data_IF_148268331972
#
_entry.id   IF_148268331972
#
_cell.length_a   1.000
_cell.length_b   1.000
_cell.length_c   1.000
_cell.angle_alpha   90.00
_cell.angle_beta   90.00
_cell.angle_gamma   90.00
#
_symmetry.space_group_name_H-M   'P 1'
#
loop_
_entity.id
_entity.type
_entity.pdbx_description
1 polymer ?
#
# COMPACT_ATOMS: atom_id res chain seq x y z
N UNK A 1 5.64 50.00 -82.64
CA UNK A 1 6.58 49.29 -81.48
C UNK A 1 6.25 48.57 -80.12
N UNK A 2 6.10 47.38 -80.84
CA UNK A 2 4.98 46.52 -79.40
C UNK A 2 6.25 45.48 -78.87
N UNK A 3 6.53 46.05 -77.60
CA UNK A 3 7.22 44.93 -76.64
C UNK A 3 6.69 44.18 -75.80
N UNK A 4 6.85 43.09 -76.17
CA UNK A 4 6.52 41.64 -75.21
C UNK A 4 7.23 41.26 -73.79
N UNK A 5 6.19 41.39 -73.18
CA UNK A 5 7.31 41.12 -71.62
C UNK A 5 7.17 39.45 -71.64
N UNK A 6 7.98 39.04 -71.49
CA UNK A 6 7.79 37.44 -70.98
C UNK A 6 7.36 37.09 -69.63
N UNK A 7 6.55 36.95 -69.01
CA UNK A 7 6.46 36.32 -67.58
C UNK A 7 7.28 34.96 -67.35
N UNK A 8 8.13 34.77 -66.60
CA UNK A 8 8.72 33.69 -66.43
C UNK A 8 8.24 33.64 -64.80
N UNK A 9 6.92 32.11 -65.34
CA UNK A 9 6.73 31.64 -63.61
C UNK A 9 7.69 30.49 -63.52
N UNK A 10 8.33 31.17 -61.95
CA UNK A 10 8.85 30.32 -60.86
C UNK A 10 7.94 29.14 -60.50
N UNK A 11 7.96 27.82 -60.87
CA UNK A 11 7.41 26.68 -60.28
C UNK A 11 8.80 26.34 -58.76
N UNK A 12 8.02 26.50 -57.47
CA UNK A 12 8.17 26.48 -56.59
C UNK A 12 8.08 24.96 -55.81
N UNK A 13 9.62 23.84 -56.32
CA UNK A 13 9.24 22.43 -56.15
C UNK A 13 9.22 22.42 -54.73
N UNK A 14 8.16 22.24 -53.74
CA UNK A 14 7.97 21.61 -52.30
C UNK A 14 8.47 21.04 -52.07
N UNK A 15 9.68 20.51 -51.81
CA UNK A 15 10.81 19.11 -51.16
C UNK A 15 9.56 18.79 -50.08
N UNK A 16 8.35 18.04 -49.91
CA UNK A 16 7.97 17.51 -48.44
C UNK A 16 8.99 16.28 -47.66
N UNK A 17 9.67 16.63 -47.18
CA UNK A 17 10.09 15.14 -46.37
C UNK A 17 9.15 13.84 -46.30
N UNK A 18 9.66 12.68 -46.73
CA UNK A 18 8.56 11.79 -46.19
C UNK A 18 8.10 11.70 -44.81
N UNK A 19 6.95 11.96 -44.48
CA UNK A 19 6.55 11.14 -43.30
C UNK A 19 6.99 10.30 -42.90
N UNK A 20 8.00 9.62 -41.47
CA UNK A 20 8.32 8.81 -41.01
C UNK A 20 7.16 8.14 -40.44
N UNK A 21 6.46 6.70 -41.35
CA UNK A 21 5.48 6.16 -41.48
C UNK A 21 5.88 5.11 -40.19
N UNK A 22 5.40 5.54 -38.52
CA UNK A 22 5.81 5.30 -37.58
C UNK A 22 4.61 3.64 -37.60
N UNK A 23 5.64 2.21 -38.11
CA UNK A 23 4.78 1.11 -37.71
C UNK A 23 3.55 0.76 -36.33
N UNK A 24 2.54 0.95 -36.45
CA UNK A 24 2.01 0.48 -34.99
C UNK A 24 2.57 -0.39 -34.16
N UNK A 25 3.29 0.23 -33.18
CA UNK A 25 3.41 -1.11 -32.00
C UNK A 25 2.57 -2.24 -31.51
N UNK A 26 2.89 -3.28 -32.11
CA UNK A 26 1.84 -4.84 -31.90
C UNK A 26 2.10 -4.43 -29.98
N UNK A 27 0.96 -4.67 -29.51
CA UNK A 27 0.52 -4.57 -28.00
C UNK A 27 1.33 -5.63 -27.42
N UNK A 28 1.73 -6.46 -26.41
CA UNK A 28 2.18 -7.46 -25.94
C UNK A 28 1.12 -8.54 -25.07
N UNK A 29 0.82 -9.50 -24.88
CA UNK A 29 -0.39 -10.39 -24.46
C UNK A 29 0.66 -10.17 -22.77
N UNK A 30 -0.41 -10.12 -21.87
CA UNK A 30 -0.61 -10.55 -20.39
C UNK A 30 0.86 -11.30 -20.33
N UNK A 31 1.10 -12.62 -20.33
CA UNK A 31 1.84 -13.58 -20.54
C UNK A 31 3.38 -12.95 -20.80
N UNK A 32 3.29 -12.27 -21.89
CA UNK A 32 4.37 -11.99 -22.63
C UNK A 32 5.11 -10.65 -21.38
N UNK A 33 4.28 -9.96 -21.39
CA UNK A 33 4.84 -8.74 -20.05
C UNK A 33 5.38 -9.85 -18.64
N UNK A 34 4.82 -10.47 -18.60
CA UNK A 34 4.97 -11.32 -17.11
C UNK A 34 6.52 -12.07 -17.32
N UNK A 35 6.61 -12.88 -18.54
CA UNK A 35 7.73 -13.76 -19.05
C UNK A 35 9.16 -12.60 -19.34
N UNK A 36 8.48 -11.44 -19.34
CA UNK A 36 9.67 -10.33 -20.20
C UNK A 36 10.47 -9.76 -18.78
N UNK A 37 9.19 -9.50 -17.85
CA UNK A 37 9.67 -8.57 -16.56
C UNK A 37 9.89 -9.06 -15.19
N UNK A 38 9.66 -10.33 -14.89
CA UNK A 38 9.35 -11.33 -13.42
C UNK A 38 10.66 -10.93 -13.14
N UNK A 39 11.80 -11.62 -13.57
CA UNK A 39 13.52 -11.42 -13.43
C UNK A 39 13.72 -10.21 -12.79
N UNK A 40 13.19 -9.32 -13.38
CA UNK A 40 13.44 -7.79 -12.57
C UNK A 40 12.63 -6.95 -11.43
N UNK A 41 11.76 -8.16 -11.45
CA UNK A 41 10.77 -7.60 -9.75
C UNK A 41 11.66 -8.44 -8.65
N UNK A 42 11.30 -7.48 -7.78
CA UNK A 42 11.94 -7.70 -5.93
C UNK A 42 10.89 -7.86 -5.15
N UNK A 43 10.80 -8.74 -4.20
CA UNK A 43 10.65 -8.75 -3.15
C UNK A 43 11.43 -7.75 -2.01
N UNK A 44 10.49 -6.82 -1.41
CA UNK A 44 11.55 -6.14 -0.22
C UNK A 44 11.22 -6.44 1.06
N UNK A 45 11.96 -6.61 2.32
CA UNK A 45 12.16 -6.79 3.50
C UNK A 45 12.66 -5.73 3.87
N UNK A 46 11.74 -4.88 4.85
CA UNK A 46 12.02 -3.64 5.25
C UNK A 46 11.66 -3.46 6.85
N UNK A 47 12.84 -3.54 8.05
CA UNK A 47 12.91 -3.52 9.58
C UNK A 47 13.92 -2.86 10.12
N UNK A 48 13.87 -3.03 11.32
CA UNK A 48 14.89 -2.49 12.35
C UNK A 48 15.69 -3.09 12.42
N UNK A 49 15.39 -4.78 12.07
CA UNK A 49 17.08 -5.83 11.71
C UNK A 49 17.03 -6.01 13.19
N UNK A 50 15.84 -6.10 13.98
CA UNK A 50 16.37 -6.90 15.48
C UNK A 50 15.15 -7.92 15.61
N UNK A 51 13.81 -7.41 14.91
CA UNK A 51 12.68 -8.33 15.45
C UNK A 51 12.25 -8.95 14.09
N UNK A 52 11.39 -9.96 13.53
CA UNK A 52 10.64 -10.03 12.63
C UNK A 52 9.20 -9.56 12.33
N UNK A 53 8.92 -9.45 13.81
CA UNK A 53 7.65 -8.78 14.15
C UNK A 53 7.51 -7.13 13.54
N UNK A 54 8.64 -6.68 13.07
CA UNK A 54 8.33 -5.47 12.41
C UNK A 54 8.75 -5.17 11.24
N UNK A 55 9.15 -6.34 10.49
CA UNK A 55 9.46 -6.21 9.22
C UNK A 55 8.37 -5.81 8.24
N UNK A 56 8.51 -5.41 7.43
CA UNK A 56 7.43 -4.59 6.12
C UNK A 56 7.16 -5.28 5.19
N UNK A 57 6.76 -5.63 4.67
CA UNK A 57 6.62 -6.02 3.38
C UNK A 57 6.58 -6.21 2.01
N UNK A 58 6.82 -5.88 1.26
CA UNK A 58 6.61 -4.82 -0.05
C UNK A 58 7.10 -5.39 -1.82
N UNK A 59 6.77 -4.85 -2.84
CA UNK A 59 7.28 -5.26 -3.83
C UNK A 59 8.66 -3.81 -4.12
N UNK A 60 9.14 -4.19 -5.27
CA UNK A 60 9.91 -3.05 -5.93
C UNK A 60 10.55 -3.77 -7.39
N UNK A 61 11.09 -3.18 -7.87
CA UNK A 61 11.58 -3.11 -9.44
C UNK A 61 13.02 -2.32 -9.96
N UNK A 62 13.80 -3.24 -10.51
CA UNK A 62 15.11 -3.11 -10.92
C UNK A 62 14.87 -1.93 -12.25
N UNK A 63 15.55 -0.53 -12.10
CA UNK A 63 15.65 0.20 -13.28
C UNK A 63 17.11 0.29 -13.59
N UNK A 64 18.17 0.02 -12.95
CA UNK A 64 19.45 -0.26 -13.55
C UNK A 64 20.17 -1.48 -13.10
N UNK A 65 20.46 -1.81 -14.25
CA UNK A 65 21.77 -3.26 -14.09
C UNK A 65 22.67 -3.40 -13.01
N UNK A 66 23.13 -1.86 -12.34
CA UNK A 66 23.95 -1.49 -11.64
C UNK A 66 23.22 -1.64 -10.45
N UNK A 67 21.82 -1.79 -10.06
CA UNK A 67 21.40 -2.54 -8.84
C UNK A 67 20.36 -1.10 -8.60
N UNK A 68 19.50 -0.39 -9.48
CA UNK A 68 18.92 0.57 -8.45
C UNK A 68 17.66 0.51 -8.35
N UNK A 69 16.93 -0.08 -8.02
CA UNK A 69 15.36 -0.42 -7.22
C UNK A 69 14.24 0.93 -7.06
N UNK A 70 12.75 0.75 -7.50
CA UNK A 70 12.06 1.43 -7.27
C UNK A 70 10.93 1.35 -6.56
N UNK A 71 10.69 1.56 -5.59
CA UNK A 71 9.51 1.23 -4.56
C UNK A 71 8.89 2.11 -4.28
N UNK A 72 7.14 1.89 -3.43
CA UNK A 72 7.18 2.76 -2.36
C UNK A 72 7.46 3.52 -1.39
N UNK A 73 7.73 4.95 -0.68
CA UNK A 73 8.48 4.79 0.33
C UNK A 73 7.90 4.37 1.79
N UNK A 74 6.51 4.37 2.05
CA UNK A 74 6.28 3.68 2.87
C UNK A 74 6.61 1.82 3.43
N UNK A 75 6.63 1.78 2.45
CA UNK A 75 7.85 0.19 2.52
C UNK A 75 8.52 0.27 3.52
N UNK A 76 9.44 1.40 3.08
CA UNK A 76 11.22 1.19 3.66
C UNK A 76 10.86 2.56 4.94
N UNK A 77 10.29 2.86 4.91
CA UNK A 77 10.02 4.32 5.69
C UNK A 77 10.46 3.96 6.91
N UNK A 78 11.29 4.66 7.96
CA UNK A 78 11.85 4.21 8.99
C UNK A 78 12.40 2.71 9.99
N UNK A 79 12.99 2.21 8.25
CA UNK A 79 13.89 1.38 8.39
C UNK A 79 15.29 1.46 8.04
N UNK A 80 16.37 0.74 9.12
CA UNK A 80 17.90 0.54 9.24
C UNK A 80 17.78 -0.81 8.18
N UNK A 81 17.33 -1.51 8.49
CA UNK A 81 17.80 -2.68 7.80
C UNK A 81 16.49 -3.28 6.56
N UNK A 82 17.23 -3.34 5.48
CA UNK A 82 16.53 -3.57 4.01
C UNK A 82 16.53 -4.31 3.34
N UNK A 83 16.42 -5.60 3.16
CA UNK A 83 16.74 -6.36 1.93
C UNK A 83 16.11 -6.86 1.06
N UNK A 84 16.97 -6.95 -0.64
CA UNK A 84 15.84 -7.09 -1.73
C UNK A 84 16.23 -8.61 -1.93
N UNK A 85 15.04 -9.46 -2.12
CA UNK A 85 15.30 -10.66 -2.85
C UNK A 85 14.65 -10.70 -4.15
N UNK A 86 15.89 -11.28 -4.95
CA UNK A 86 15.47 -11.65 -6.50
C UNK A 86 14.60 -12.30 -6.50
N UNK A 87 13.85 -12.71 -7.79
CA UNK A 87 12.85 -13.73 -8.28
C UNK A 87 13.64 -15.07 -7.95
N UNK A 88 14.99 -15.29 -8.35
CA UNK A 88 16.22 -16.25 -7.96
C UNK A 88 15.81 -16.71 -6.80
N UNK A 89 15.53 -16.04 -6.44
CA UNK A 89 15.77 -16.23 -4.47
C UNK A 89 17.04 -15.30 -3.98
N UNK A 90 17.86 -14.79 -4.58
CA UNK A 90 19.07 -14.42 -4.37
C UNK A 90 18.91 -12.83 -3.74
N UNK A 91 19.47 -12.92 -2.07
CA UNK A 91 19.34 -11.96 -1.33
C UNK A 91 20.38 -10.99 -1.60
N UNK A 92 19.94 -9.65 -1.93
CA UNK A 92 21.05 -8.08 -1.29
C UNK A 92 20.25 -7.29 -0.49
N UNK A 93 21.45 -6.88 0.09
CA UNK A 93 21.27 -5.72 1.68
C UNK A 93 21.19 -4.24 0.28
N UNK A 94 20.32 -3.43 1.15
CA UNK A 94 20.15 -2.49 0.31
C UNK A 94 21.40 -1.51 1.45
N UNK A 95 21.97 -0.68 0.11
CA UNK A 95 23.30 0.18 0.28
C UNK A 95 23.19 1.55 1.18
N UNK A 96 22.37 2.07 0.44
CA UNK A 96 21.90 3.55 0.52
C UNK A 96 20.91 3.35 0.12
N UNK A 97 19.80 4.87 0.29
CA UNK A 97 19.08 5.28 -0.62
C UNK A 97 19.24 6.49 -1.38
N UNK A 98 19.21 5.74 -2.42
CA UNK A 98 19.84 7.16 -3.87
C UNK A 98 18.82 8.21 -3.93
N UNK A 99 17.63 8.41 -3.46
CA UNK A 99 16.72 9.36 -3.74
C UNK A 99 15.46 8.80 -3.05
N UNK A 100 14.36 9.94 -3.14
CA UNK A 100 13.25 9.99 -2.47
C UNK A 100 12.39 11.09 -2.82
N UNK A 101 11.18 10.57 -2.87
CA UNK A 101 9.76 11.72 -2.57
C UNK A 101 8.47 11.47 -2.32
N UNK A 102 8.69 12.31 -0.87
CA UNK A 102 7.84 11.81 -0.02
C UNK A 102 6.61 12.25 -0.20
N UNK A 103 6.20 13.92 -1.01
CA UNK A 103 4.71 13.76 -1.78
C UNK A 103 4.13 12.96 -2.53
N UNK A 104 4.56 12.18 -2.73
CA UNK A 104 4.26 11.02 -4.12
C UNK A 104 4.65 9.63 -3.67
N UNK A 105 5.08 9.17 -2.71
CA UNK A 105 5.58 7.92 -2.09
C UNK A 105 6.63 7.37 -2.75
N UNK A 106 7.10 7.74 -3.28
CA UNK A 106 8.99 6.98 -3.66
C UNK A 106 9.52 7.17 -3.15
N UNK A 107 10.76 5.89 -3.49
CA UNK A 107 12.08 5.83 -2.75
C UNK A 107 12.70 5.42 -3.91
N UNK A 108 14.16 5.35 -4.01
CA UNK A 108 14.84 4.74 -5.44
C UNK A 108 16.37 3.93 -4.25
N UNK A 109 16.32 2.61 -4.15
CA UNK A 109 17.08 2.02 -3.24
C UNK A 109 18.64 1.95 -4.07
N UNK A 110 19.36 1.56 -3.49
CA UNK A 110 20.52 0.80 -4.12
C UNK A 110 20.75 -0.50 -3.37
N UNK A 111 21.47 -1.13 -4.70
CA UNK A 111 22.04 -2.74 -4.07
C UNK A 111 23.46 -2.53 -4.92
N UNK A 112 24.16 -3.39 -4.48
CA UNK A 112 25.64 -4.21 -4.85
C UNK A 112 25.52 -5.52 -5.33
N UNK A 113 25.28 -5.86 -7.16
CA UNK A 113 25.17 -7.33 -7.19
C UNK A 113 26.28 -6.97 -7.85
N UNK A 114 26.54 -8.22 -8.16
CA UNK A 114 28.01 -9.37 -8.60
C UNK A 114 27.90 -9.33 -10.04
N UNK A 115 26.67 -8.96 -10.57
CA UNK A 115 26.71 -9.39 -12.14
C UNK A 115 25.80 -8.31 -12.37
N UNK A 116 25.41 -7.77 -13.55
CA UNK A 116 24.53 -7.13 -14.27
C UNK A 116 23.10 -7.94 -14.17
N UNK A 117 21.85 -6.94 -13.71
CA UNK A 117 20.63 -7.29 -13.04
C UNK A 117 19.65 -7.39 -14.21
N UNK A 118 18.51 -7.72 -14.72
CA UNK A 118 17.94 -7.42 -15.44
C UNK A 118 17.09 -6.12 -15.11
N UNK A 119 16.73 -5.30 -15.83
CA UNK A 119 15.84 -4.47 -15.96
C UNK A 119 14.64 -4.40 -16.34
N UNK A 120 13.74 -3.34 -15.68
CA UNK A 120 12.50 -3.00 -16.51
C UNK A 120 12.42 -1.27 -17.13
N UNK A 121 12.05 -1.04 -18.30
CA UNK A 121 11.93 0.38 -18.85
C UNK A 121 10.71 0.73 -18.66
N UNK A 122 10.85 2.30 -17.53
CA UNK A 122 9.91 3.55 -18.12
C UNK A 122 9.18 3.60 -19.25
N UNK A 123 7.75 3.69 -19.00
CA UNK A 123 7.11 4.13 -20.22
C UNK A 123 6.86 5.67 -20.26
N UNK A 124 5.63 6.18 -20.61
CA UNK A 124 4.91 7.45 -20.75
C UNK A 124 3.96 7.24 -19.90
N UNK A 125 3.53 7.65 -18.49
CA UNK A 125 2.65 7.77 -17.86
C UNK A 125 1.86 8.71 -18.04
N UNK A 126 2.13 10.05 -18.74
CA UNK A 126 1.49 11.16 -18.94
C UNK A 126 0.62 10.63 -20.05
N UNK A 127 0.98 9.73 -20.93
CA UNK A 127 -0.02 9.17 -22.01
C UNK A 127 -0.85 8.36 -21.50
N UNK A 128 -1.09 7.70 -20.22
CA UNK A 128 -2.67 6.85 -19.72
C UNK A 128 -3.80 7.87 -19.86
N UNK A 129 -4.58 6.64 -20.11
CA UNK A 129 -5.78 7.45 -20.12
C UNK A 129 -7.14 6.22 -19.53
N UNK A 130 -8.09 6.82 -19.20
CA UNK A 130 -9.17 6.07 -19.08
C UNK A 130 -9.90 4.60 -20.03
N UNK A 131 -9.68 3.56 -19.75
CA UNK A 131 -9.91 2.54 -20.58
C UNK A 131 -8.31 2.07 -21.20
N UNK A 132 -7.65 2.11 -20.82
CA UNK A 132 -6.12 1.92 -21.01
C UNK A 132 -5.85 0.56 -20.53
N UNK A 133 -4.93 -0.78 -21.25
CA UNK A 133 -4.82 -1.57 -20.68
C UNK A 133 -4.09 -1.83 -19.91
N UNK A 134 -4.06 -2.41 -18.42
CA UNK A 134 -2.56 -2.47 -17.83
C UNK A 134 -2.55 -3.87 -16.83
N UNK A 135 -1.29 -4.18 -16.95
CA UNK A 135 -0.97 -5.43 -16.11
C UNK A 135 -0.13 -4.74 -14.45
N UNK A 136 -0.48 -5.28 -13.22
CA UNK A 136 0.62 -5.27 -12.36
C UNK A 136 0.75 -6.62 -12.00
N UNK A 137 2.11 -6.43 -11.22
CA UNK A 137 3.25 -7.79 -10.97
C UNK A 137 3.77 -7.08 -9.41
N UNK A 138 3.27 -8.18 -8.66
CA UNK A 138 3.86 -7.49 -6.82
C UNK A 138 3.70 -9.34 -6.49
N UNK A 139 4.78 -9.32 -5.39
CA UNK A 139 4.38 -9.99 -4.30
C UNK A 139 3.35 -9.92 -3.12
N UNK A 140 2.64 -10.26 -3.06
CA UNK A 140 1.53 -10.26 -2.06
C UNK A 140 1.88 -11.29 -0.61
N UNK A 141 2.41 -10.90 0.38
CA UNK A 141 1.83 -11.24 1.88
C UNK A 141 3.33 -11.95 1.81
N UNK A 142 4.15 -11.57 0.88
CA UNK A 142 5.65 -13.09 0.99
C UNK A 142 5.62 -14.07 0.78
N UNK A 143 4.75 -14.84 0.73
CA UNK A 143 4.02 -16.14 0.65
C UNK A 143 3.75 -17.20 -0.68
N UNK A 144 3.28 -15.97 -1.86
CA UNK A 144 3.37 -16.54 -3.05
C UNK A 144 4.24 -16.17 -3.97
N UNK A 145 4.89 -16.82 -4.62
CA UNK A 145 5.38 -16.39 -5.57
C UNK A 145 4.84 -15.15 -6.64
N UNK A 146 5.06 -13.83 -6.86
CA UNK A 146 4.44 -13.15 -7.85
C UNK A 146 3.00 -13.38 -8.04
N UNK A 147 1.77 -12.52 -8.09
CA UNK A 147 0.68 -12.11 -8.02
C UNK A 147 0.62 -11.07 -9.40
N UNK A 148 0.21 -11.77 -10.30
CA UNK A 148 -0.34 -10.57 -11.62
C UNK A 148 -1.72 -10.76 -11.34
N UNK A 149 -2.24 -9.29 -11.91
CA UNK A 149 -3.75 -8.85 -11.72
C UNK A 149 -3.57 -7.84 -13.22
N UNK A 150 -4.25 -7.80 -14.11
CA UNK A 150 -4.97 -7.03 -14.84
C UNK A 150 -6.40 -6.27 -14.90
N UNK A 151 -6.45 -4.85 -15.59
CA UNK A 151 -7.69 -4.79 -15.42
C UNK A 151 -7.07 -3.32 -16.85
N UNK A 152 -7.54 -2.16 -16.19
CA UNK A 152 -7.62 -0.97 -16.81
C UNK A 152 -7.39 0.24 -16.07
N UNK A 153 -6.92 1.39 -16.58
CA UNK A 153 -7.10 2.92 -15.85
C UNK A 153 -8.46 3.16 -15.85
N UNK A 154 -8.76 3.17 -15.33
CA UNK A 154 -10.16 3.63 -14.44
C UNK A 154 -10.17 5.23 -14.57
N UNK A 155 -9.47 6.15 -13.93
CA UNK A 155 -9.48 7.20 -14.57
C UNK A 155 -8.20 7.75 -14.10
N UNK A 156 -7.58 8.95 -14.64
CA UNK A 156 -6.69 9.97 -13.79
C UNK A 156 -6.97 10.96 -13.09
N UNK A 157 -6.55 10.85 -11.70
CA UNK A 157 -7.19 11.62 -10.90
C UNK A 157 -5.94 12.68 -10.33
N UNK A 158 -6.49 13.64 -10.63
CA UNK A 158 -5.54 15.15 -9.84
C UNK A 158 -5.81 14.93 -8.88
N UNK A 159 -4.72 15.09 -7.43
CA UNK A 159 -5.16 14.85 -6.29
C UNK A 159 -4.67 16.13 -5.49
N UNK A 160 -4.22 16.57 -6.08
CA UNK A 160 -3.93 18.18 -5.69
C UNK A 160 -2.82 18.65 -6.58
N UNK A 161 -3.06 20.36 -6.77
CA UNK A 161 -2.43 20.78 -7.71
C UNK A 161 -1.15 21.91 -7.37
N UNK A 162 -0.67 22.05 -8.21
CA UNK A 162 0.98 22.43 -7.82
C UNK A 162 1.24 23.95 -7.02
N UNK A 163 -0.10 24.87 -7.15
CA UNK A 163 -0.70 25.82 -6.15
C UNK A 163 -0.67 25.73 -4.69
N UNK A 164 -1.49 24.31 -4.39
CA UNK A 164 -1.35 23.59 -2.56
C UNK A 164 -0.23 23.81 -2.47
N UNK A 165 -0.34 24.44 -0.69
CA UNK A 165 1.17 24.85 0.40
C UNK A 165 1.47 22.96 0.15
N UNK A 166 0.51 21.89 0.42
CA UNK A 166 0.65 20.76 0.67
C UNK A 166 1.18 19.92 -0.34
N UNK A 167 1.20 20.66 -1.65
CA UNK A 167 0.98 19.15 -2.63
C UNK A 167 2.67 19.28 -2.82
N UNK A 168 3.16 18.23 -3.31
CA UNK A 168 4.45 18.21 -4.31
C UNK A 168 4.74 19.15 -4.89
N UNK A 169 5.36 19.71 -5.47
CA UNK A 169 5.82 20.48 -6.38
C UNK A 169 5.92 19.52 -7.66
N UNK A 170 5.26 20.58 -8.65
CA UNK A 170 4.42 19.89 -10.12
C UNK A 170 3.16 19.18 -10.07
N UNK A 171 2.56 19.12 -8.78
CA UNK A 171 1.17 18.55 -8.49
C UNK A 171 1.37 17.06 -7.97
N UNK A 172 0.00 16.46 -7.74
CA UNK A 172 0.56 15.12 -7.16
C UNK A 172 -1.05 15.00 -8.46
N UNK A 173 -0.74 13.60 -9.30
CA UNK A 173 -1.42 12.89 -9.82
C UNK A 173 -1.64 11.20 -9.45
N UNK A 174 -2.69 10.68 -9.88
CA UNK A 174 -3.21 9.19 -9.33
C UNK A 174 -3.27 8.34 -10.83
N UNK A 175 -2.77 7.49 -11.02
CA UNK A 175 -3.56 6.25 -12.18
C UNK A 175 -4.68 5.21 -10.74
N UNK A 176 -5.74 5.83 -11.35
CA UNK A 176 -6.97 4.69 -10.51
C UNK A 176 -7.05 3.55 -11.28
N UNK A 177 -7.01 2.57 -10.68
CA UNK A 177 -6.98 1.27 -11.68
C UNK A 177 -7.63 0.19 -11.29
N UNK A 178 -8.53 -0.76 -11.66
CA UNK A 178 -9.23 -1.54 -11.88
C UNK A 178 -8.88 -2.85 -11.31
N UNK A 179 -7.75 -3.03 -11.67
CA UNK A 179 -6.46 -4.15 -11.31
C UNK A 179 -6.64 -4.19 -9.84
N UNK A 180 -7.19 -5.57 -9.18
CA UNK A 180 -7.23 -5.98 -7.87
C UNK A 180 -5.35 -5.52 -7.41
N UNK A 181 -5.12 -4.89 -6.29
CA UNK A 181 -4.24 -4.87 -5.18
C UNK A 181 -4.25 -5.06 -4.14
N UNK A 182 -3.36 -6.08 -3.54
CA UNK A 182 -3.42 -6.54 -1.78
C UNK A 182 -2.34 -6.02 -1.72
N UNK A 183 -2.02 -6.44 0.05
CA UNK A 183 -1.33 -6.14 0.76
C UNK A 183 0.07 -6.43 0.59
N UNK A 184 1.56 -6.08 0.57
CA UNK A 184 2.62 -6.76 -0.25
C UNK A 184 2.82 -6.47 -1.83
N UNK A 185 1.70 -5.83 -2.37
CA UNK A 185 2.01 -5.72 -4.03
C UNK A 185 2.31 -4.32 -4.01
N UNK A 186 2.51 -3.01 -3.10
CA UNK A 186 3.20 -1.59 -2.86
C UNK A 186 4.38 -1.63 -3.04
N UNK A 187 4.47 -0.56 -4.31
CA UNK A 187 6.06 -0.81 -4.67
C UNK A 187 6.13 -1.26 -5.98
N UNK A 188 5.08 -2.61 -6.84
CA UNK A 188 5.02 -2.89 -7.62
C UNK A 188 5.00 -2.49 -8.85
N UNK A 189 5.63 -3.01 -10.55
CA UNK A 189 5.23 -1.98 -11.38
C UNK A 189 4.06 -2.36 -11.86
N UNK A 190 3.66 -1.17 -12.43
CA UNK A 190 2.31 -0.82 -13.41
C UNK A 190 2.82 -1.56 -14.74
N UNK A 191 1.81 -1.74 -15.49
CA UNK A 191 2.57 -2.06 -16.92
C UNK A 191 1.96 -1.74 -17.81
N UNK A 192 2.05 -0.92 -18.85
CA UNK A 192 0.92 -0.88 -20.21
C UNK A 192 1.38 -1.80 -20.58
N UNK A 193 0.32 -2.10 -21.95
CA UNK A 193 0.33 -3.08 -23.23
C UNK A 193 1.61 -3.60 -23.87
N UNK A 194 2.80 -2.59 -23.65
CA UNK A 194 3.58 -2.55 -24.29
C UNK A 194 4.62 -3.22 -23.33
N UNK A 195 4.19 -3.39 -22.11
CA UNK A 195 5.51 -3.97 -21.56
C UNK A 195 6.45 -2.77 -20.44
N UNK A 196 5.89 -1.96 -20.97
CA UNK A 196 6.45 -0.23 -20.37
C UNK A 196 5.94 -0.28 -18.61
N UNK A 197 6.99 0.10 -18.05
CA UNK A 197 6.31 0.46 -16.74
C UNK A 197 5.58 2.28 -16.78
N UNK A 198 4.66 2.04 -16.21
CA UNK A 198 3.84 3.29 -16.37
C UNK A 198 3.09 3.83 -15.20
N UNK A 199 3.43 3.04 -13.81
CA UNK A 199 3.45 3.56 -12.67
C UNK A 199 3.42 2.85 -11.54
N UNK A 200 3.46 2.64 -10.40
CA UNK A 200 4.55 2.10 -8.99
C UNK A 200 3.45 1.78 -8.52
N UNK A 201 2.14 0.33 -8.22
CA UNK A 201 1.25 0.19 -7.28
C UNK A 201 1.35 0.90 -5.99
N UNK A 202 -0.16 1.28 -5.63
CA UNK A 202 -0.65 1.62 -4.15
C UNK A 202 -1.53 1.45 -4.13
N UNK A 203 -1.77 0.60 -2.35
CA UNK A 203 -2.77 0.56 -1.90
C UNK A 203 -3.42 2.05 -0.86
N UNK A 204 -4.42 2.69 -1.66
CA UNK A 204 -5.13 3.49 -0.64
C UNK A 204 -6.00 3.44 0.38
N UNK A 205 -6.69 2.65 1.00
CA UNK A 205 -8.06 3.16 1.91
C UNK A 205 -8.56 3.80 2.40
N UNK A 206 -9.85 4.32 1.62
CA UNK A 206 -10.61 5.53 1.63
C UNK A 206 -11.56 4.67 2.32
N UNK A 207 -12.26 5.00 3.58
CA UNK A 207 -13.93 5.68 4.14
C UNK A 207 -14.26 4.26 3.94
N UNK A 208 -13.61 3.08 3.89
CA UNK A 208 -13.81 1.73 4.10
C UNK A 208 -13.84 0.78 2.89
N UNK A 209 -13.37 1.41 1.98
CA UNK A 209 -13.31 0.96 0.86
C UNK A 209 -11.77 0.81 0.02
N UNK A 210 -11.27 -0.45 -0.33
CA UNK A 210 -10.27 -0.32 -0.88
C UNK A 210 -9.89 -0.27 -2.63
N UNK A 211 -9.63 1.39 -2.55
CA UNK A 211 -9.57 1.50 -4.08
C UNK A 211 -8.15 1.56 -4.49
N UNK A 212 -8.16 1.00 -5.45
CA UNK A 212 -6.46 0.63 -5.98
C UNK A 212 -6.14 1.59 -7.47
N UNK A 213 -4.65 2.00 -6.68
CA UNK A 213 -4.43 3.47 -7.52
C UNK A 213 -2.78 2.99 -7.95
N UNK A 214 -2.09 3.97 -8.61
CA UNK A 214 -0.70 3.14 -8.66
C UNK A 214 -0.13 4.85 -9.04
N UNK A 215 1.35 5.65 -8.23
CA UNK A 215 1.77 6.67 -9.00
C UNK A 215 2.11 7.10 -9.86
N UNK A 216 2.17 7.76 -10.96
CA UNK A 216 2.73 7.63 -12.07
C UNK A 216 4.15 7.40 -11.85
N UNK A 217 4.67 6.69 -13.30
CA UNK A 217 6.11 6.69 -13.59
C UNK A 217 6.90 7.30 -14.08
N UNK A 218 6.19 8.76 -14.64
CA UNK A 218 7.11 9.50 -14.76
C UNK A 218 7.86 10.03 -13.71
N UNK A 219 7.19 10.06 -12.47
CA UNK A 219 7.90 10.50 -11.68
C UNK A 219 8.80 10.42 -10.77
N UNK A 220 9.11 9.05 -11.27
CA UNK A 220 10.78 8.44 -10.88
C UNK A 220 11.51 8.85 -12.04
N UNK A 221 11.33 9.44 -13.10
CA UNK A 221 12.45 9.89 -14.23
C UNK A 221 13.42 10.61 -13.33
N UNK A 222 12.69 12.30 -12.70
CA UNK A 222 13.66 12.89 -11.86
C UNK A 222 14.49 12.20 -10.66
N UNK A 223 13.55 11.50 -10.02
CA UNK A 223 14.83 10.64 -8.69
C UNK A 223 15.61 9.83 -9.34
N UNK A 224 15.92 9.10 -10.89
CA UNK A 224 17.09 8.87 -10.94
C UNK A 224 18.07 9.29 -11.31
N UNK A 225 17.48 10.86 -12.67
CA UNK A 225 18.54 11.29 -12.75
C UNK A 225 19.11 12.45 -11.46
N UNK A 226 18.96 12.71 -10.85
CA UNK A 226 19.49 13.12 -9.21
C UNK A 226 19.46 12.60 -8.47
N UNK A 227 20.83 11.72 -8.47
CA UNK A 227 21.18 10.79 -7.24
C UNK A 227 21.57 11.36 -6.09
N UNK A 228 21.27 11.72 -5.11
CA UNK A 228 21.89 11.54 -3.81
C UNK A 228 22.05 10.30 -2.93
N UNK A 229 22.35 10.80 -2.16
CA UNK A 229 22.80 9.41 -1.38
C UNK A 229 22.80 9.34 0.36
N UNK A 230 21.55 9.18 0.87
CA UNK A 230 21.73 9.05 2.28
C UNK A 230 21.41 8.07 3.02
N UNK A 231 22.28 7.83 3.95
CA UNK A 231 22.85 6.26 4.82
C UNK A 231 21.41 5.58 5.50
N UNK A 232 21.13 4.53 5.25
CA UNK A 232 20.34 3.73 5.92
C UNK A 232 19.76 4.47 7.65
N UNK A 233 20.61 4.76 8.57
CA UNK A 233 20.37 5.14 9.58
C UNK A 233 20.15 6.48 9.35
N UNK A 234 20.10 7.56 8.73
CA UNK A 234 20.16 8.53 8.69
C UNK A 234 18.45 8.48 8.28
N UNK A 235 18.29 8.07 7.13
CA UNK A 235 17.12 7.32 6.36
C UNK A 235 15.92 7.39 7.09
N UNK A 236 16.62 5.91 8.37
CA UNK A 236 15.19 5.92 9.24
C UNK A 236 14.92 6.48 10.49
N UNK A 237 15.88 7.16 10.45
CA UNK A 237 15.81 8.61 11.53
C UNK A 237 14.44 9.71 11.05
N UNK A 238 15.07 9.87 9.75
CA UNK A 238 14.36 11.13 9.18
C UNK A 238 12.77 10.56 8.54
N UNK A 239 12.70 9.34 8.61
CA UNK A 239 11.26 8.86 7.59
C UNK A 239 10.77 8.31 8.90
N UNK A 240 11.21 7.54 10.01
CA UNK A 240 10.07 7.31 11.12
C UNK A 240 9.15 8.06 11.33
N UNK A 241 8.20 7.59 11.74
CA UNK A 241 6.53 8.51 12.01
C UNK A 241 6.72 8.58 13.32
N UNK A 242 5.96 9.66 13.68
CA UNK A 242 5.40 9.56 15.59
C UNK A 242 4.54 8.47 15.77
N UNK A 243 3.78 7.29 14.65
CA UNK A 243 3.86 6.25 15.12
C UNK A 243 4.32 5.03 15.44
N UNK A 244 5.82 4.85 14.18
CA UNK A 244 6.73 4.31 14.94
C UNK A 244 7.35 4.67 16.20
N UNK A 245 7.23 5.74 16.09
CA UNK A 245 8.22 6.07 17.77
C UNK A 245 7.45 5.55 18.94
N UNK A 246 6.00 5.93 18.87
CA UNK A 246 5.00 5.27 19.65
C UNK A 246 4.99 3.59 19.84
N UNK A 247 4.99 3.16 18.95
CA UNK A 247 4.55 1.71 18.56
C UNK A 247 6.17 1.26 19.16
N UNK A 248 7.63 2.09 19.30
CA UNK A 248 8.83 1.53 19.15
C UNK A 248 8.55 1.67 21.01
N UNK A 249 7.93 2.96 21.21
CA UNK A 249 8.06 3.19 23.22
C UNK A 249 7.02 2.36 23.78
N UNK A 250 6.07 1.55 22.97
CA UNK A 250 4.78 0.69 23.55
C UNK A 250 5.21 -0.55 23.75
N UNK A 251 6.10 -1.47 23.14
CA UNK A 251 7.18 -2.51 22.68
C UNK A 251 7.04 -3.30 24.33
N UNK A 252 7.43 -2.23 25.32
CA UNK A 252 8.26 -2.29 27.28
C UNK A 252 6.76 -2.04 27.70
N UNK A 253 5.66 -1.32 27.83
CA UNK A 253 5.13 -0.60 28.39
C UNK A 253 4.31 -1.66 28.89
N UNK A 254 3.92 -2.12 30.41
CA UNK A 254 2.92 -3.00 30.10
C UNK A 254 1.38 -2.65 30.34
N UNK A 255 0.64 -3.21 29.85
CA UNK A 255 -0.67 -3.01 29.39
C UNK A 255 -1.82 -2.82 30.68
N UNK A 256 -2.44 -1.63 30.95
CA UNK A 256 -3.59 -1.24 31.66
C UNK A 256 -4.80 -2.42 31.52
N UNK A 257 -5.25 -3.05 31.98
CA UNK A 257 -6.24 -3.33 31.24
C UNK A 257 -7.18 -2.43 32.69
N UNK A 258 -8.63 -2.47 31.55
CA UNK A 258 -9.38 -1.26 31.96
C UNK A 258 -10.79 -1.82 31.60
N UNK A 259 -11.11 -3.79 32.13
CA UNK A 259 -12.63 -3.59 31.70
C UNK A 259 -13.35 -3.20 32.04
N UNK A 260 -14.70 -2.65 31.52
CA UNK A 260 -15.83 -1.84 32.16
C UNK A 260 -16.78 -3.01 32.81
N UNK A 261 -16.83 -2.41 33.81
CA UNK A 261 -17.88 -3.33 35.11
C UNK A 261 -19.68 -3.04 34.42
N UNK A 262 -20.26 -3.81 33.78
CA UNK A 262 -21.36 -3.33 33.43
C UNK A 262 -22.88 -3.93 34.34
N UNK A 263 -23.38 -3.41 34.61
CA UNK A 263 -24.80 -3.72 35.54
C UNK A 263 -25.50 -4.63 34.39
N UNK A 264 -26.20 -5.59 35.17
CA UNK A 264 -27.09 -6.70 34.43
C UNK A 264 -28.07 -5.89 33.45
N UNK A 265 -28.42 -4.85 33.94
CA UNK A 265 -29.52 -3.72 33.51
C UNK A 265 -29.06 -2.99 31.97
N UNK A 266 -27.59 -3.58 31.35
CA UNK A 266 -27.40 -3.48 30.42
C UNK A 266 -27.82 -3.96 29.39
N UNK A 267 -28.17 -5.17 29.63
CA UNK A 267 -28.94 -6.54 28.29
C UNK A 267 -30.55 -6.40 28.70
N UNK A 268 -30.78 -5.36 29.34
CA UNK A 268 -32.55 -4.91 29.26
C UNK A 268 -32.65 -4.89 27.42
N UNK A 269 -33.84 -5.61 26.98
CA UNK A 269 -34.48 -5.26 26.11
C UNK A 269 -34.00 -6.34 24.97
N UNK A 270 -32.46 -7.33 25.41
CA UNK A 270 -32.62 -8.60 24.46
C UNK A 270 -32.53 -10.00 25.21
N UNK A 271 -33.17 -10.47 24.54
CA UNK A 271 -33.13 -12.16 24.58
C UNK A 271 -31.99 -12.28 24.76
N UNK A 272 -32.29 -14.09 25.97
CA UNK A 272 -31.23 -14.88 25.86
C UNK A 272 -30.18 -14.90 24.65
N UNK A 273 -30.98 -15.41 23.96
CA UNK A 273 -30.68 -16.29 22.48
C UNK A 273 -29.38 -14.86 21.89
N UNK A 274 -30.32 -13.74 21.62
CA UNK A 274 -29.84 -12.58 21.59
C UNK A 274 -28.16 -12.30 21.93
N UNK A 275 -28.20 -12.65 23.17
CA UNK A 275 -27.32 -12.51 24.35
C UNK A 275 -25.74 -13.24 24.37
N UNK A 276 -26.44 -14.80 23.90
CA UNK A 276 -25.81 -15.65 23.63
C UNK A 276 -24.91 -15.41 22.24
N UNK A 277 -25.76 -14.75 21.40
CA UNK A 277 -25.09 -14.77 19.59
C UNK A 277 -24.05 -14.03 19.95
N UNK A 278 -24.39 -12.67 20.73
CA UNK A 278 -23.43 -11.28 21.13
C UNK A 278 -21.92 -12.59 21.88
N UNK A 279 -22.44 -13.01 22.79
CA UNK A 279 -20.94 -13.18 23.27
C UNK A 279 -20.45 -14.52 22.46
N UNK A 280 -21.14 -15.47 21.40
CA UNK A 280 -20.63 -16.37 20.41
C UNK A 280 -19.61 -15.11 19.56
N UNK A 281 -20.33 -14.22 19.09
CA UNK A 281 -19.73 -13.33 17.76
C UNK A 281 -18.44 -12.88 18.73
N UNK A 282 -17.91 -12.46 19.70
CA UNK A 282 -16.87 -11.76 20.70
C UNK A 282 -16.21 -13.27 20.37
N UNK A 283 -16.43 -14.23 21.09
CA UNK A 283 -15.59 -15.45 21.17
C UNK A 283 -14.79 -16.05 19.74
N UNK A 284 -15.45 -15.75 18.91
CA UNK A 284 -15.23 -15.96 17.43
C UNK A 284 -13.90 -15.16 17.48
N UNK A 285 -14.31 -13.40 17.49
CA UNK A 285 -13.47 -12.83 17.22
C UNK A 285 -12.07 -12.77 17.88
N UNK A 286 -11.88 -13.37 19.40
CA UNK A 286 -11.19 -13.47 20.58
C UNK A 286 -10.71 -14.70 19.72
N UNK A 287 -11.24 -15.37 19.51
CA UNK A 287 -10.14 -16.88 18.84
C UNK A 287 -9.45 -16.60 17.50
N UNK A 288 -9.79 -15.72 16.84
CA UNK A 288 -8.80 -15.18 15.71
C UNK A 288 -7.94 -14.22 16.00
N UNK A 289 -8.23 -13.10 16.70
CA UNK A 289 -7.74 -12.04 17.12
C UNK A 289 -6.38 -12.18 18.20
N UNK A 290 -6.45 -13.24 19.02
CA UNK A 290 -5.81 -13.32 20.24
C UNK A 290 -4.58 -14.50 19.85
N UNK A 291 -4.24 -15.00 18.36
CA UNK A 291 -3.12 -15.39 17.88
C UNK A 291 -2.83 -14.61 17.36
N UNK A 292 -3.00 -13.88 16.52
CA UNK A 292 -2.64 -12.86 15.52
C UNK A 292 -1.97 -11.98 16.46
N UNK A 293 -2.34 -11.32 17.61
CA UNK A 293 -1.62 -10.50 19.17
C UNK A 293 -0.25 -11.33 19.52
N UNK A 294 -0.68 -13.03 20.05
CA UNK A 294 0.81 -13.41 20.36
C UNK A 294 1.71 -13.52 19.20
N UNK A 295 1.67 -13.51 17.60
CA UNK A 295 2.54 -13.59 16.57
C UNK A 295 2.92 -12.71 16.58
N UNK A 296 2.76 -11.07 17.00
CA UNK A 296 3.23 -9.78 16.70
C UNK A 296 2.35 -8.88 16.01
N UNK A 297 1.11 -9.80 15.37
CA UNK A 297 0.45 -8.88 14.42
C UNK A 297 -0.73 -8.43 15.07
N UNK A 298 -0.15 -7.11 15.53
CA UNK A 298 -0.88 -6.56 16.48
C UNK A 298 -1.99 -6.24 15.89
N UNK A 299 -1.73 -5.05 14.56
CA UNK A 299 -2.85 -4.26 13.35
C UNK A 299 -4.14 -5.10 13.24
N UNK A 300 -3.19 -6.38 12.79
CA UNK A 300 -4.23 -7.31 11.86
C UNK A 300 -5.04 -7.59 13.17
N UNK A 301 -4.83 -8.17 14.56
CA UNK A 301 -5.69 -7.88 15.69
C UNK A 301 -6.52 -7.21 15.94
N UNK A 302 -6.05 -6.34 16.20
CA UNK A 302 -7.35 -4.96 16.58
C UNK A 302 -8.53 -4.74 15.07
N UNK A 303 -7.86 -4.70 14.13
CA UNK A 303 -8.62 -4.71 12.83
C UNK A 303 -10.00 -5.57 12.74
N UNK A 304 -9.09 -7.11 13.24
CA UNK A 304 -10.56 -7.95 13.37
C UNK A 304 -11.28 -7.89 14.79
N UNK A 305 -11.18 -7.23 16.07
CA UNK A 305 -11.90 -6.68 17.23
C UNK A 305 -12.56 -4.83 16.88
N UNK A 306 -12.28 -4.53 15.54
CA UNK A 306 -12.25 -3.01 15.58
C UNK A 306 -13.95 -3.64 14.36
N UNK A 307 -13.30 -4.35 13.33
CA UNK A 307 -14.50 -5.05 12.64
C UNK A 307 -16.05 -5.52 13.38
N UNK A 308 -15.69 -6.27 13.97
CA UNK A 308 -16.71 -6.84 14.98
C UNK A 308 -17.24 -6.34 15.90
N UNK A 309 -16.70 -5.09 16.83
CA UNK A 309 -16.75 -3.80 17.41
C UNK A 309 -18.19 -3.22 16.60
N UNK A 310 -17.50 -2.95 15.54
CA UNK A 310 -18.22 -1.54 14.61
C UNK A 310 -19.59 -2.50 14.15
N UNK A 311 -19.51 -3.68 13.57
CA UNK A 311 -20.49 -4.49 13.35
C UNK A 311 -21.98 -4.70 14.37
N UNK A 312 -21.78 -4.98 15.63
CA UNK A 312 -22.26 -4.79 17.01
C UNK A 312 -23.00 -3.52 17.59
N UNK A 313 -21.69 -2.64 17.46
CA UNK A 313 -22.71 -1.22 17.77
C UNK A 313 -23.77 -0.56 16.56
N UNK A 314 -23.32 -0.97 15.50
CA UNK A 314 -24.48 -0.46 14.29
C UNK A 314 -25.80 -1.21 14.23
N UNK A 315 -25.73 -2.87 14.37
CA UNK A 315 -26.60 -3.48 14.41
C UNK A 315 -27.00 -4.27 16.05
N UNK A 316 -27.00 -3.52 16.90
CA UNK A 316 -27.05 -3.99 17.95
C UNK A 316 -28.41 -4.62 18.14
N UNK A 317 -28.05 -6.34 19.02
CA UNK A 317 -30.07 -6.94 19.43
C UNK A 317 -30.25 -5.91 20.75
N UNK A 318 -29.58 -5.02 21.51
CA UNK A 318 -30.46 -4.32 22.39
C UNK A 318 -29.51 -2.95 22.51
N UNK A 319 -30.52 -1.91 23.27
CA UNK A 319 -29.94 -0.65 22.82
C UNK A 319 -28.46 -0.58 23.81
N UNK A 320 -28.63 -1.50 25.45
CA UNK A 320 -27.18 -1.43 25.85
C UNK A 320 -25.86 -2.50 25.50
N UNK A 321 -26.01 -3.00 24.59
CA UNK A 321 -24.93 -3.65 23.69
C UNK A 321 -24.26 -2.29 22.85
N UNK A 322 -24.99 -2.11 21.95
CA UNK A 322 -24.61 -1.02 20.92
C UNK A 322 -23.69 -0.05 21.59
N UNK A 323 -24.25 0.76 22.84
CA UNK A 323 -23.42 1.74 23.76
C UNK A 323 -22.21 1.36 24.09
N UNK A 324 -22.23 -0.02 24.83
CA UNK A 324 -20.74 -0.54 25.23
C UNK A 324 -19.94 -0.85 24.11
N UNK A 325 -20.63 -1.12 22.69
CA UNK A 325 -19.22 -0.96 21.68
C UNK A 325 -18.87 0.28 21.20
N UNK A 326 -19.82 1.11 21.50
CA UNK A 326 -19.97 2.20 20.42
C UNK A 326 -18.54 2.86 21.67
N UNK A 327 -18.95 2.99 23.10
CA UNK A 327 -17.97 3.40 24.25
C UNK A 327 -16.64 3.17 24.27
N UNK A 328 -16.45 1.58 24.10
CA UNK A 328 -15.32 0.81 23.83
C UNK A 328 -14.59 1.45 22.33
N UNK A 329 -15.31 1.74 21.28
CA UNK A 329 -14.79 2.05 19.95
C UNK A 329 -14.62 3.49 20.03
N UNK A 330 -15.15 4.61 20.82
CA UNK A 330 -14.32 5.39 21.21
C UNK A 330 -13.23 5.55 22.01
N UNK A 331 -13.29 4.63 22.56
CA UNK A 331 -11.98 4.75 24.04
C UNK A 331 -10.58 4.46 22.73
N UNK A 332 -10.87 3.42 22.12
CA UNK A 332 -10.01 2.59 20.91
C UNK A 332 -9.61 4.03 20.01
N UNK A 333 -10.39 4.96 19.35
CA UNK A 333 -9.88 5.89 18.65
C UNK A 333 -9.24 7.20 19.56
N UNK A 334 -8.89 7.07 20.58
CA UNK A 334 -8.24 8.28 21.31
C UNK A 334 -6.95 8.24 21.59
N UNK A 335 -6.27 6.02 21.64
CA UNK A 335 -5.28 6.04 22.31
C UNK A 335 -4.22 5.77 20.43
N UNK A 336 -2.81 5.85 20.82
CA UNK A 336 -1.78 5.88 20.02
C UNK A 336 -1.53 4.52 19.13
N UNK A 337 -1.87 3.88 20.31
CA UNK A 337 -0.98 2.51 19.23
C UNK A 337 -1.97 1.82 18.72
N UNK A 338 -1.95 0.65 17.99
CA UNK A 338 -2.52 -0.44 17.98
C UNK A 338 -2.96 -1.21 18.79
N UNK A 339 -1.44 -1.66 19.68
CA UNK A 339 -1.81 -2.52 21.23
C UNK A 339 -2.47 -2.31 22.32
N UNK A 340 -2.89 -0.90 22.26
CA UNK A 340 -3.70 0.04 23.15
C UNK A 340 -5.12 -0.36 22.88
N UNK A 341 -5.16 -0.13 21.28
CA UNK A 341 -6.54 0.37 20.61
C UNK A 341 -7.12 -1.23 21.08
N UNK A 342 -6.20 -2.56 19.82
CA UNK A 342 -6.68 -3.64 20.37
C UNK A 342 -6.87 -4.45 22.22
N UNK A 343 -6.46 -3.97 23.17
CA UNK A 343 -6.32 -3.88 24.24
C UNK A 343 -8.02 -3.17 24.40
N UNK A 344 -8.07 -1.85 24.47
CA UNK A 344 -9.62 -1.39 24.77
C UNK A 344 -10.84 -2.05 23.78
N UNK A 345 -10.57 -2.59 23.27
CA UNK A 345 -11.77 -3.34 22.75
C UNK A 345 -11.70 -4.57 23.24
N UNK A 346 -10.69 -5.43 23.42
CA UNK A 346 -11.03 -6.64 23.99
C UNK A 346 -11.26 -6.41 25.63
N UNK A 347 -10.85 -5.71 26.45
CA UNK A 347 -11.89 -5.22 27.06
C UNK A 347 -13.07 -4.71 27.35
N UNK A 348 -13.50 -4.39 26.51
CA UNK A 348 -14.79 -4.18 25.82
C UNK A 348 -15.43 -5.21 25.67
N UNK A 349 -14.92 -6.29 25.03
CA UNK A 349 -15.56 -8.02 25.10
C UNK A 349 -15.48 -8.61 26.10
N UNK A 350 -14.07 -8.53 26.96
CA UNK A 350 -14.28 -8.71 28.55
C UNK A 350 -15.78 -8.54 29.57
N UNK A 351 -15.89 -7.11 29.47
CA UNK A 351 -16.77 -6.69 30.20
C UNK A 351 -18.31 -7.29 29.79
N UNK A 352 -18.16 -7.06 28.40
CA UNK A 352 -19.74 -7.67 27.65
C UNK A 352 -19.81 -9.55 28.57
N UNK A 353 -19.08 -9.98 27.88
CA UNK A 353 -19.06 -12.04 28.53
C UNK A 353 -19.00 -11.83 29.84
N UNK A 354 -18.70 -10.94 30.77
CA UNK A 354 -19.20 -10.66 32.28
C UNK A 354 -20.12 -10.04 32.54
N UNK A 355 -21.06 -9.48 32.26
CA UNK A 355 -22.18 -9.17 32.46
C UNK A 355 -22.96 -9.98 31.61
N UNK A 356 -22.61 -11.06 30.77
CA UNK A 356 -23.46 -12.27 30.13
C UNK A 356 -23.63 -13.16 31.10
N UNK A 357 -22.51 -13.91 31.74
CA UNK A 357 -21.98 -14.64 32.68
C UNK A 357 -23.13 -14.09 33.92
N UNK A 358 -22.81 -13.00 34.71
CA UNK A 358 -24.17 -12.54 35.59
C UNK A 358 -25.42 -12.99 35.15
N UNK A 359 -25.79 -12.87 33.82
CA UNK A 359 -27.10 -13.18 33.42
C UNK A 359 -27.66 -14.75 33.03
N UNK A 360 -26.46 -15.62 33.72
CA UNK A 360 -26.42 -17.11 33.58
C UNK A 360 -26.10 -17.69 32.14
N UNK A 361 -25.75 -16.87 31.08
CA UNK A 361 -25.58 -16.90 29.83
C UNK A 361 -23.59 -16.79 30.03
N UNK A 362 -23.60 -18.31 29.87
CA UNK A 362 -21.94 -18.79 29.51
C UNK A 362 -21.46 -18.89 28.37
N UNK A 363 -20.36 -18.04 28.02
CA UNK A 363 -19.47 -18.86 26.63
C UNK A 363 -19.90 -20.36 26.56
N UNK A 364 -20.19 -20.93 25.39
CA UNK A 364 -19.89 -21.90 24.94
C UNK A 364 -18.42 -22.12 24.70
N UNK A 365 -17.92 -23.26 25.26
CA UNK A 365 -16.52 -23.44 25.27
C UNK A 365 -15.66 -24.00 23.94
#
# INVERSE_FOLDING_TARGET
>A
MRGSRLLALLAAASCGAPAKTTTPRRGLTEKDIVQQSTDAIVRIEAGDGKTKESEKLGTGFILAKEGLVATNLHVVAGSADIKIKLHDGTPYQVVEIVSLDPGRDLAILRIKPTKPLPTLRLGDSDAMTAGDKIVAIGNPLGVFDYSVSSGLVSSVRAVCDASEARCPPGGLKLLQISAPISQGSSGGPLFNQFGEVVGVTTLIVAAGQSINFAVPGNYLKPLVARPGAISLAEFAKETRSSEDDARAADEGAPIVREVPEHPVKLLEGCSDKQVAEVVMQISDAIEVGAPLYNKGEIEACFKIYEQTSTRLERQPPCPGVGRAFGDGLLRASTLASYKEKAWALRDTFDGLIIVAGKRGIAPTP
#
